data_IF_869298093536
#
_entry.id   IF_869298093536
#
_cell.length_a   1.000
_cell.length_b   1.000
_cell.length_c   1.000
_cell.angle_alpha   90.00
_cell.angle_beta   90.00
_cell.angle_gamma   90.00
#
_symmetry.space_group_name_H-M   'P 1'
#
loop_
_entity.id
_entity.type
_entity.pdbx_description
1 polymer ?
#
# COMPACT_ATOMS: atom_id res chain seq x y z
N UNK A 1 -0.79 -4.36 -3.93
CA UNK A 1 -1.97 -3.38 -3.25
C UNK A 1 -3.31 -4.02 -3.83
N UNK A 2 -4.35 -3.60 -2.74
CA UNK A 2 -5.51 -4.43 -3.23
C UNK A 2 -6.57 -3.14 -2.64
N UNK A 3 -7.94 -3.47 -3.26
CA UNK A 3 -8.70 -2.62 -3.47
C UNK A 3 -9.40 -1.79 -2.30
N UNK A 4 -9.55 -2.62 -0.87
CA UNK A 4 -9.25 -2.40 0.13
C UNK A 4 -8.73 -2.72 1.42
N UNK A 5 -8.96 -2.55 2.79
CA UNK A 5 -7.97 -2.91 3.93
C UNK A 5 -8.36 -4.73 3.89
N UNK A 6 -7.29 -5.56 3.75
CA UNK A 6 -7.69 -7.12 4.07
C UNK A 6 -7.41 -7.70 3.08
N UNK A 7 -6.95 -8.73 3.24
CA UNK A 7 -6.50 -10.29 2.08
C UNK A 7 -7.74 -10.35 1.26
N UNK A 8 -8.51 -10.61 2.36
CA UNK A 8 -9.89 -10.98 0.82
C UNK A 8 -10.57 -9.95 0.21
N UNK A 9 -9.66 -8.74 -0.08
CA UNK A 9 -9.86 -7.73 -1.04
C UNK A 9 -8.94 -8.48 -2.30
N UNK A 10 -9.51 -7.76 -3.22
CA UNK A 10 -8.77 -8.05 -5.01
C UNK A 10 -7.83 -7.40 -4.76
N UNK A 11 -6.81 -8.01 -5.32
CA UNK A 11 -5.41 -7.11 -6.12
C UNK A 11 -5.62 -6.66 -7.29
N UNK A 12 -5.23 -5.05 -7.14
CA UNK A 12 -5.69 -3.96 -8.07
C UNK A 12 -4.46 -3.72 -8.99
N UNK A 13 -3.08 -3.79 -8.35
CA UNK A 13 -2.33 -3.83 -8.58
C UNK A 13 -0.86 -4.26 -7.49
N UNK A 14 0.18 -4.48 -8.30
CA UNK A 14 1.53 -4.42 -7.85
C UNK A 14 2.63 -3.56 -7.49
N UNK A 15 3.31 -3.41 -6.18
CA UNK A 15 4.56 -2.48 -6.42
C UNK A 15 6.08 -3.71 -6.37
N UNK A 16 7.11 -3.26 -6.82
CA UNK A 16 8.26 -3.85 -6.40
C UNK A 16 8.96 -3.24 -5.09
N UNK A 17 9.84 -4.05 -4.60
CA UNK A 17 10.66 -3.78 -3.65
C UNK A 17 11.64 -2.58 -3.56
N UNK A 18 11.75 -1.79 -2.64
CA UNK A 18 12.13 -0.35 -3.26
C UNK A 18 11.47 0.56 -4.18
N UNK A 19 10.02 0.39 -4.17
CA UNK A 19 9.14 1.49 -4.58
C UNK A 19 9.23 2.28 -3.59
N UNK A 20 9.42 3.75 -3.95
CA UNK A 20 8.74 5.16 -2.80
C UNK A 20 7.22 4.92 -2.90
N UNK A 21 6.43 5.07 -1.58
CA UNK A 21 4.88 5.75 -1.99
C UNK A 21 4.49 6.30 -0.67
N UNK A 22 3.74 7.28 -0.99
CA UNK A 22 3.13 8.00 -0.11
C UNK A 22 1.88 7.41 0.50
N UNK A 23 1.81 7.49 1.63
CA UNK A 23 0.93 7.46 2.66
C UNK A 23 -0.40 8.13 2.55
N UNK A 24 -1.79 7.78 2.01
CA UNK A 24 -2.64 9.01 2.03
C UNK A 24 -3.95 8.69 2.59
N UNK A 25 -4.09 7.12 3.23
CA UNK A 25 -5.00 7.00 4.60
C UNK A 25 -4.45 5.58 5.19
N UNK A 26 -4.78 5.85 6.13
CA UNK A 26 -4.69 4.28 7.21
C UNK A 26 -5.75 3.75 7.80
N UNK A 27 -5.96 2.24 8.12
CA UNK A 27 -6.63 1.53 8.62
C UNK A 27 -6.39 0.20 9.30
N UNK A 28 -6.31 0.23 10.34
CA UNK A 28 -5.78 -0.59 11.39
C UNK A 28 -4.45 -1.29 10.96
N UNK A 29 -4.33 -2.35 10.33
CA UNK A 29 -2.65 -2.67 10.15
C UNK A 29 -2.17 -2.70 8.35
N UNK A 30 -3.53 -1.51 7.48
CA UNK A 30 -3.12 -1.02 6.58
C UNK A 30 -3.17 0.35 5.40
N UNK A 31 -2.20 0.50 5.24
CA UNK A 31 -1.89 1.81 4.35
C UNK A 31 -2.49 1.92 2.92
N UNK A 32 -3.63 2.99 2.78
CA UNK A 32 -3.84 3.44 1.45
C UNK A 32 -2.51 4.51 0.95
N UNK A 33 -2.14 3.81 -0.40
CA UNK A 33 -0.58 4.58 -0.64
C UNK A 33 -0.86 5.10 -1.80
N UNK A 34 -0.08 5.98 -2.75
CA UNK A 34 0.23 6.43 -3.74
C UNK A 34 1.54 6.04 -4.29
N UNK A 35 1.99 5.87 -5.30
CA UNK A 35 2.86 5.33 -5.84
C UNK A 35 3.43 7.00 -7.22
N UNK A 36 4.71 7.17 -7.54
CA UNK A 36 5.27 8.38 -8.14
C UNK A 36 4.24 8.39 -9.96
N UNK A 37 4.39 7.09 -10.16
CA UNK A 37 3.16 6.79 -11.50
C UNK A 37 1.93 6.80 -11.31
N UNK A 38 1.30 7.58 -10.06
CA UNK A 38 -0.19 7.39 -9.75
C UNK A 38 -0.98 6.60 -9.31
N UNK A 39 -0.13 4.95 -9.46
CA UNK A 39 -0.96 3.86 -8.74
C UNK A 39 -1.45 4.26 -7.40
N UNK A 40 -2.54 3.54 -6.84
CA UNK A 40 -2.86 3.96 -5.67
C UNK A 40 -3.47 2.38 -5.11
N UNK A 41 -3.92 2.21 -4.28
CA UNK A 41 -4.14 0.78 -3.47
C UNK A 41 -3.60 0.62 -2.17
N UNK A 42 -4.43 -0.40 -1.37
CA UNK A 42 -4.44 -0.77 0.30
C UNK A 42 -3.06 -1.80 0.19
N UNK A 43 -1.91 -1.48 1.14
CA UNK A 43 -0.79 -2.12 1.36
C UNK A 43 -0.70 -2.58 2.59
N UNK A 44 -0.41 -3.47 3.11
CA UNK A 44 -0.24 -4.30 4.37
C UNK A 44 0.97 -3.73 4.80
N UNK A 45 0.97 -2.89 6.36
CA UNK A 45 2.02 -1.85 7.13
C UNK A 45 3.39 -2.86 6.78
N UNK A 46 3.00 -4.15 7.63
CA UNK A 46 4.38 -4.66 7.69
C UNK A 46 5.60 -4.80 6.11
N UNK A 47 4.48 -4.67 5.76
CA UNK A 47 5.36 -4.45 3.70
C UNK A 47 6.29 -3.13 3.42
N UNK A 48 5.81 -2.49 4.71
CA UNK A 48 6.33 -0.55 4.20
C UNK A 48 7.79 -0.69 5.18
N UNK A 49 8.87 -0.17 4.67
CA UNK A 49 9.64 -0.03 5.70
C UNK A 49 10.06 1.72 6.29
N UNK A 50 9.95 1.74 7.65
CA UNK A 50 10.01 2.71 8.70
C UNK A 50 11.53 2.89 8.47
N UNK A 51 11.96 4.39 7.91
CA UNK A 51 13.48 4.10 8.72
C UNK A 51 13.13 4.88 10.08
N UNK A 52 13.82 4.72 11.04
CA UNK A 52 14.03 5.44 12.58
C UNK A 52 14.79 6.55 12.16
#
# INVERSE_FOLDING_TARGET
MRSGPGTSNDVVTQGKQGDSVVIRDEDGDWRYVEFSDGRKGWIADFLLDHED
#
